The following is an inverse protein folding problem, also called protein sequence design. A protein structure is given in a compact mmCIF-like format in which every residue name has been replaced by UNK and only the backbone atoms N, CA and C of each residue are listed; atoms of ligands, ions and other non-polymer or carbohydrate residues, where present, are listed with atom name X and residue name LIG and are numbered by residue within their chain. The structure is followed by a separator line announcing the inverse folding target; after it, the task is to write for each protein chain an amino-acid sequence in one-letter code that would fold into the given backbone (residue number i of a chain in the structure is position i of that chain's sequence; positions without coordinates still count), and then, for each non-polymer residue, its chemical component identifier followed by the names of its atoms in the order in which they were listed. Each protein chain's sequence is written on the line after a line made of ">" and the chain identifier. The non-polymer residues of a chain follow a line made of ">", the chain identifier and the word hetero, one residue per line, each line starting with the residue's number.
data_IF_885763322242
#
_entry.id   IF_885763322242
#
_cell.length_a   1.000
_cell.length_b   1.000
_cell.length_c   1.000
_cell.angle_alpha   90.00
_cell.angle_beta   90.00
_cell.angle_gamma   90.00
#
_symmetry.space_group_name_H-M   'P 1'
#
loop_
_entity.id
_entity.type
_entity.pdbx_description
1 polymer ?
#
# COMPACT_ATOMS: atom_id res chain seq x y z
N UNK A 1 -6.95 -8.40 -12.02
CA UNK A 1 -6.88 -8.81 -10.90
C UNK A 1 -8.15 -9.78 -10.52
N UNK A 2 -9.54 -9.11 -10.86
CA UNK A 2 -10.69 -9.57 -11.45
C UNK A 2 -10.75 -11.07 -11.66
N UNK A 3 -10.40 -11.39 -12.86
CA UNK A 3 -10.67 -12.42 -13.83
C UNK A 3 -9.94 -13.40 -13.05
N UNK A 4 -8.80 -13.45 -11.90
CA UNK A 4 -7.77 -13.81 -11.28
C UNK A 4 -9.02 -14.71 -10.30
N UNK A 5 -10.10 -13.69 -9.43
CA UNK A 5 -10.98 -13.93 -8.53
C UNK A 5 -11.89 -15.12 -8.74
N UNK A 6 -12.56 -14.37 -10.22
CA UNK A 6 -13.22 -15.14 -10.76
C UNK A 6 -13.19 -16.76 -11.23
N UNK A 7 -11.85 -16.99 -11.52
CA UNK A 7 -10.84 -18.15 -11.89
C UNK A 7 -11.06 -18.91 -10.72
N UNK A 8 -10.58 -18.15 -9.31
CA UNK A 8 -9.72 -19.02 -8.33
C UNK A 8 -11.26 -19.35 -7.64
N UNK A 9 -12.65 -18.72 -7.59
CA UNK A 9 -13.93 -19.21 -7.68
C UNK A 9 -14.63 -20.47 -8.43
N UNK A 10 -13.90 -20.53 -9.73
CA UNK A 10 -14.55 -21.51 -10.51
C UNK A 10 -13.96 -22.95 -10.37
N UNK A 11 -12.87 -22.33 -9.92
CA UNK A 11 -11.67 -23.93 -9.76
C UNK A 11 -12.29 -24.78 -8.00
N UNK A 12 -12.69 -24.03 -7.16
CA UNK A 12 -13.28 -24.37 -6.31
C UNK A 12 -14.41 -25.05 -6.51
N UNK A 13 -14.78 -25.28 -7.11
CA UNK A 13 -16.51 -25.87 -7.74
C UNK A 13 -16.16 -27.44 -8.45
N UNK A 14 -14.94 -27.21 -9.15
CA UNK A 14 -14.30 -28.36 -9.48
C UNK A 14 -13.18 -29.13 -9.04
N UNK A 15 -13.36 -30.41 -9.14
CA UNK A 15 -12.92 -31.88 -8.82
C UNK A 15 -11.59 -31.77 -9.20
N UNK A 16 -11.25 -31.33 -10.33
CA UNK A 16 -10.05 -31.36 -11.07
C UNK A 16 -9.42 -29.80 -11.00
N UNK A 17 -10.07 -29.22 -10.37
CA UNK A 17 -9.28 -28.14 -10.40
C UNK A 17 -8.90 -26.77 -11.93
N UNK A 18 -9.82 -27.22 -12.80
CA UNK A 18 -9.24 -26.74 -14.06
C UNK A 18 -11.05 -25.90 -14.73
N UNK A 19 -10.70 -24.63 -15.36
CA UNK A 19 -12.15 -23.87 -15.67
C UNK A 19 -11.87 -23.87 -16.95
N UNK A 20 -12.84 -24.33 -17.82
CA UNK A 20 -12.59 -24.28 -19.18
C UNK A 20 -13.44 -23.16 -19.77
N UNK A 21 -13.26 -22.40 -21.16
CA UNK A 21 -13.28 -21.38 -21.43
C UNK A 21 -15.25 -21.02 -21.25
N UNK A 22 -15.95 -22.07 -21.23
CA UNK A 22 -17.48 -22.00 -21.21
C UNK A 22 -18.06 -21.67 -20.47
N UNK A 23 -16.83 -21.87 -19.09
CA UNK A 23 -16.81 -21.30 -17.64
C UNK A 23 -16.51 -19.55 -17.04
N UNK A 24 -16.50 -19.15 -18.35
CA UNK A 24 -15.43 -17.49 -18.34
C UNK A 24 -16.35 -16.39 -19.49
N UNK A 25 -16.70 -15.13 -19.48
CA UNK A 25 -16.82 -14.45 -20.22
C UNK A 25 -15.67 -14.25 -20.87
N UNK A 26 -15.84 -13.56 -21.87
CA UNK A 26 -14.56 -13.59 -23.40
C UNK A 26 -13.32 -12.73 -22.82
N UNK A 27 -13.89 -11.61 -22.14
CA UNK A 27 -13.44 -10.74 -21.46
C UNK A 27 -12.27 -11.12 -20.36
N UNK A 28 -12.97 -11.67 -19.41
CA UNK A 28 -11.76 -12.64 -18.44
C UNK A 28 -11.09 -13.63 -18.86
N UNK A 29 -11.77 -15.13 -19.88
CA UNK A 29 -10.83 -15.48 -20.51
C UNK A 29 -9.53 -14.53 -21.07
N UNK A 30 -9.75 -13.62 -21.78
CA UNK A 30 -8.26 -12.75 -22.40
C UNK A 30 -7.88 -12.34 -21.12
N UNK A 31 -8.12 -11.91 -20.20
CA UNK A 31 -7.35 -11.44 -18.86
C UNK A 31 -6.55 -12.49 -18.47
N UNK A 32 -7.28 -13.93 -18.14
CA UNK A 32 -6.28 -14.99 -17.67
C UNK A 32 -5.58 -15.78 -18.77
N UNK A 33 -5.70 -15.57 -20.11
CA UNK A 33 -4.08 -15.52 -20.62
C UNK A 33 -3.49 -14.90 -21.31
N UNK A 34 -3.36 -13.46 -20.34
CA UNK A 34 -2.30 -12.63 -20.47
C UNK A 34 -1.71 -12.92 -18.87
N UNK A 35 -2.40 -13.07 -17.83
CA UNK A 35 -1.91 -13.45 -16.77
C UNK A 35 -0.95 -14.75 -16.96
N UNK A 36 -1.06 -15.74 -17.96
CA UNK A 36 -0.50 -16.85 -18.23
C UNK A 36 0.60 -16.19 -18.31
N UNK A 37 0.80 -15.48 -19.27
CA UNK A 37 2.11 -15.19 -19.45
C UNK A 37 3.60 -14.30 -17.98
N UNK A 38 2.81 -13.94 -17.08
CA UNK A 38 3.35 -14.05 -16.10
C UNK A 38 3.29 -14.74 -15.06
N UNK A 39 3.31 -16.24 -15.26
CA UNK A 39 2.99 -16.85 -14.48
C UNK A 39 2.47 -17.04 -13.54
N UNK A 40 1.34 -16.54 -13.22
CA UNK A 40 0.11 -16.67 -12.42
C UNK A 40 -0.86 -17.58 -13.04
N UNK A 41 -0.67 -17.77 -13.64
CA UNK A 41 -1.94 -19.24 -14.58
C UNK A 41 -1.34 -20.14 -15.38
N UNK A 42 -1.87 -21.48 -15.23
CA UNK A 42 -1.32 -22.63 -16.11
C UNK A 42 -2.33 -22.43 -16.92
N UNK A 43 -2.08 -22.55 -18.08
CA UNK A 43 -2.86 -23.20 -19.17
C UNK A 43 -2.58 -24.81 -19.34
N UNK A 44 -3.98 -25.30 -19.43
CA UNK A 44 -4.05 -27.07 -20.13
C UNK A 44 -3.42 -27.36 -21.12
N UNK A 45 -2.51 -27.82 -21.28
CA UNK A 45 -1.59 -28.59 -22.44
C UNK A 45 -2.58 -29.06 -23.44
N UNK A 46 -1.95 -29.91 -24.36
CA UNK A 46 -2.40 -30.51 -25.31
C UNK A 46 -3.13 -31.75 -24.49
N UNK A 47 -2.10 -32.51 -23.67
CA UNK A 47 -2.61 -33.99 -23.37
C UNK A 47 -3.69 -33.75 -21.99
N UNK A 48 -3.30 -32.70 -21.67
CA UNK A 48 -4.74 -32.68 -19.96
C UNK A 48 -5.92 -31.82 -21.09
N UNK A 49 -5.88 -31.07 -21.65
CA UNK A 49 -6.71 -30.76 -22.69
C UNK A 49 -7.79 -32.09 -22.77
N UNK A 50 -7.05 -32.92 -23.58
CA UNK A 50 -7.32 -34.64 -24.10
C UNK A 50 -8.58 -34.98 -22.44
N UNK A 51 -7.19 -34.90 -21.45
CA UNK A 51 -8.40 -35.51 -20.61
C UNK A 51 -9.39 -35.12 -19.83
N UNK A 52 -9.33 -33.62 -19.67
CA UNK A 52 -10.37 -33.20 -19.56
C UNK A 52 -11.65 -32.79 -20.75
N UNK A 53 -11.20 -33.50 -21.62
CA UNK A 53 -12.28 -33.91 -22.87
C UNK A 53 -12.62 -34.87 -22.40
N UNK A 54 -12.57 -35.83 -22.26
CA UNK A 54 -12.87 -37.09 -22.04
C UNK A 54 -13.82 -36.95 -20.75
N UNK A 55 -13.08 -36.39 -19.19
CA UNK A 55 -13.74 -36.53 -17.67
C UNK A 55 -15.51 -35.47 -18.27
N UNK A 56 -15.17 -34.55 -19.37
CA UNK A 56 -16.47 -33.61 -19.38
C UNK A 56 -17.42 -33.95 -20.73
N UNK A 57 -17.01 -35.50 -21.32
CA UNK A 57 -17.71 -35.95 -22.33
C UNK A 57 -17.56 -35.18 -23.34
N UNK A 58 -17.03 -33.79 -23.83
CA UNK A 58 -17.08 -33.14 -24.80
C UNK A 58 -15.72 -32.62 -25.45
N UNK A 59 -15.43 -32.05 -26.16
CA UNK A 59 -14.29 -31.57 -26.30
C UNK A 59 -13.92 -30.14 -25.73
N UNK A 60 -12.78 -29.89 -24.72
CA UNK A 60 -12.15 -28.81 -24.27
C UNK A 60 -10.95 -28.41 -24.74
N UNK A 61 -10.90 -27.23 -25.81
CA UNK A 61 -10.08 -26.54 -26.76
C UNK A 61 -9.21 -25.70 -25.95
N UNK A 62 -9.69 -25.31 -24.49
CA UNK A 62 -9.13 -24.72 -23.43
C UNK A 62 -9.49 -24.58 -22.43
N UNK A 63 -8.80 -24.62 -21.45
CA UNK A 63 -8.85 -24.86 -19.95
C UNK A 63 -7.31 -23.99 -19.19
N UNK A 64 -7.77 -23.41 -17.80
CA UNK A 64 -7.03 -22.72 -16.92
C UNK A 64 -7.05 -22.93 -15.77
N UNK A 65 -6.06 -23.11 -14.96
CA UNK A 65 -6.10 -22.87 -13.26
C UNK A 65 -5.23 -21.64 -13.03
N UNK A 66 -5.41 -21.28 -11.78
CA UNK A 66 -3.92 -20.70 -11.05
C UNK A 66 -3.38 -21.12 -11.15
N UNK A 67 -1.83 -20.73 -10.72
CA UNK A 67 -0.31 -21.33 -10.90
C UNK A 67 -0.75 -20.96 -9.23
N UNK A 68 0.44 -22.12 -8.29
CA UNK A 68 0.55 -21.53 -6.81
C UNK A 68 1.00 -20.47 -6.51
N UNK A 69 1.87 -19.58 -7.25
CA UNK A 69 2.10 -18.06 -7.54
C UNK A 69 0.93 -17.27 -7.86
N UNK A 70 -0.20 -17.64 -8.78
CA UNK A 70 -1.10 -17.26 -8.71
C UNK A 70 -2.11 -17.00 -7.11
N UNK A 71 -1.85 -18.27 -6.75
CA UNK A 71 -3.30 -18.22 -5.59
C UNK A 71 -2.17 -17.35 -4.53
N UNK A 72 -0.96 -17.80 -4.04
CA UNK A 72 -0.19 -16.76 -3.05
C UNK A 72 -0.62 -15.53 -2.93
N UNK A 73 -0.48 -14.71 -4.37
CA UNK A 73 -0.52 -13.43 -4.77
C UNK A 73 -2.16 -12.77 -4.28
N UNK A 74 -3.13 -13.99 -4.97
CA UNK A 74 -4.65 -13.41 -4.78
C UNK A 74 -4.48 -13.53 -2.77
N UNK A 75 -4.19 -14.71 -2.17
CA UNK A 75 -4.11 -14.13 -0.67
C UNK A 75 -3.06 -13.60 -0.27
N UNK A 76 -2.52 -13.26 -0.83
CA UNK A 76 -1.26 -11.81 -0.43
C UNK A 76 -2.25 -10.56 -0.35
N UNK A 77 -3.09 -10.50 -1.65
CA UNK A 77 -3.81 -8.80 -1.75
C UNK A 77 -5.10 -9.28 -0.77
N UNK A 78 -5.73 -10.42 -1.13
CA UNK A 78 -7.04 -10.34 -0.11
C UNK A 78 -6.59 -9.80 1.50
N UNK A 79 -5.49 -10.75 1.49
CA UNK A 79 -4.74 -10.50 3.41
C UNK A 79 -4.27 -8.97 4.00
N UNK A 80 -3.53 -8.24 2.57
CA UNK A 80 -3.11 -7.26 2.49
C UNK A 80 -3.89 -5.95 2.92
N UNK A 81 -4.21 -5.15 3.97
CA UNK A 81 -4.78 -4.10 4.51
C UNK A 81 -4.58 -3.28 3.14
N UNK A 82 -6.42 -3.33 2.35
CA UNK A 82 -6.93 -2.60 1.44
C UNK A 82 -5.36 -1.56 1.31
N UNK A 83 -4.86 -0.66 0.24
CA UNK A 83 -3.76 -0.11 0.16
C UNK A 83 -4.63 1.48 0.70
N UNK A 84 -4.17 1.69 1.63
CA UNK A 84 -4.29 3.36 2.40
C UNK A 84 -5.15 3.57 1.72
N UNK A 85 -6.31 4.17 1.59
CA UNK A 85 -6.30 5.17 0.43
C UNK A 85 -5.69 6.45 0.55
N UNK A 86 -5.38 6.80 -1.13
CA UNK A 86 -4.39 7.98 -1.58
C UNK A 86 -4.59 8.78 0.14
N UNK A 87 -4.39 9.34 1.10
CA UNK A 87 -4.69 10.05 2.14
C UNK A 87 -4.65 10.96 1.46
N UNK A 88 -6.10 11.39 0.95
CA UNK A 88 -6.08 13.22 0.80
C UNK A 88 -6.41 13.74 1.96
N UNK A 89 -5.46 14.97 1.87
CA UNK A 89 -5.51 15.48 3.73
C UNK A 89 -7.23 15.60 3.80
N UNK A 90 -7.54 15.35 4.92
CA UNK A 90 -9.26 16.14 5.19
C UNK A 90 -8.83 17.61 4.84
N UNK A 91 -10.05 18.55 4.90
CA UNK A 91 -9.95 19.77 5.00
C UNK A 91 -9.36 19.93 6.00
N UNK A 92 -8.23 21.00 5.67
CA UNK A 92 -7.51 22.14 6.19
C UNK A 92 -6.23 21.01 7.04
N UNK A 93 -6.16 20.26 6.10
CA UNK A 93 -4.71 19.43 6.18
C UNK A 93 -3.80 19.21 5.16
N UNK A 94 -2.60 19.84 5.44
CA UNK A 94 -1.53 19.73 4.47
C UNK A 94 -0.82 18.87 3.84
N UNK A 95 -0.14 18.81 2.81
CA UNK A 95 1.45 16.97 2.72
C UNK A 95 2.54 17.81 3.37
N UNK A 96 3.22 17.62 4.28
CA UNK A 96 4.49 17.39 5.33
C UNK A 96 5.41 16.22 4.69
N UNK A 97 6.68 16.68 3.98
CA UNK A 97 7.41 15.60 3.08
C UNK A 97 8.91 15.66 4.29
N UNK A 98 8.90 14.56 5.00
CA UNK A 98 10.20 14.68 6.10
C UNK A 98 11.54 13.71 5.09
N UNK A 99 12.89 14.08 5.47
CA UNK A 99 13.43 13.14 5.53
C UNK A 99 13.89 12.47 6.14
N UNK A 100 14.28 11.52 6.11
CA UNK A 100 15.10 10.44 7.75
C UNK A 100 14.81 10.56 8.60
N UNK A 101 16.27 12.02 8.68
CA UNK A 101 16.95 12.59 10.09
C UNK A 101 15.69 12.79 10.77
N UNK A 102 14.94 14.15 10.11
CA UNK A 102 13.93 15.09 10.18
C UNK A 102 12.18 13.74 10.82
N UNK A 103 12.12 12.85 10.02
CA UNK A 103 11.29 11.33 10.59
C UNK A 103 11.71 10.99 11.79
N UNK A 104 12.91 10.92 12.14
CA UNK A 104 13.46 10.26 12.99
C UNK A 104 13.74 11.00 15.01
N UNK A 105 13.77 12.49 14.41
CA UNK A 105 13.42 13.73 15.16
C UNK A 105 12.08 13.32 16.24
N UNK A 106 10.81 13.58 14.60
CA UNK A 106 9.52 13.65 14.69
C UNK A 106 8.88 12.51 15.52
N UNK A 107 9.63 11.06 15.02
CA UNK A 107 9.64 10.04 16.14
C UNK A 107 9.94 9.78 17.89
N UNK A 108 11.01 10.73 17.82
CA UNK A 108 11.71 11.21 19.22
C UNK A 108 10.58 11.76 20.30
N UNK A 109 9.80 12.68 19.17
CA UNK A 109 9.35 13.82 20.19
C UNK A 109 8.23 13.46 20.31
N UNK A 110 7.45 12.43 19.31
CA UNK A 110 6.05 11.84 19.85
C UNK A 110 6.46 10.73 20.75
N UNK A 111 7.53 10.32 21.10
CA UNK A 111 7.85 8.71 21.62
C UNK A 111 7.78 9.71 22.97
N UNK A 112 8.32 10.79 23.10
CA UNK A 112 8.50 11.35 24.80
C UNK A 112 7.82 12.42 24.95
N UNK A 113 6.82 12.50 24.47
CA UNK A 113 5.92 13.33 24.78
C UNK A 113 4.88 13.84 25.68
N UNK A 114 5.21 12.68 26.51
CA UNK A 114 4.08 12.78 28.12
C UNK A 114 4.74 13.24 29.00
N UNK A 115 6.58 13.33 28.46
CA UNK A 115 7.41 14.01 29.81
C UNK A 115 7.96 15.80 29.18
N UNK A 116 6.99 15.91 28.03
CA UNK A 116 7.32 17.22 27.31
C UNK A 116 6.30 18.47 28.22
N UNK A 117 6.83 19.28 28.36
CA UNK A 117 6.53 20.26 29.07
C UNK A 117 5.15 21.18 27.64
N UNK A 118 5.83 21.13 26.36
CA UNK A 118 4.95 20.96 25.12
C UNK A 118 5.00 20.02 24.62
N UNK A 119 3.75 19.34 24.84
CA UNK A 119 3.12 17.81 24.08
C UNK A 119 3.27 18.21 22.82
N UNK A 120 3.56 16.89 21.67
CA UNK A 120 3.12 16.97 20.55
C UNK A 120 1.63 17.10 20.22
N UNK A 121 1.00 17.90 19.69
CA UNK A 121 -0.03 18.31 18.92
C UNK A 121 -0.92 17.13 18.92
N UNK A 122 -2.47 16.94 19.05
CA UNK A 122 -3.53 15.79 19.38
C UNK A 122 -2.95 14.70 17.91
N UNK A 123 -3.54 13.47 18.03
CA UNK A 123 -3.57 12.70 16.95
C UNK A 123 -2.00 12.95 16.03
N UNK A 124 -1.11 13.82 16.59
CA UNK A 124 0.57 13.63 15.75
C UNK A 124 0.77 12.64 15.71
N UNK A 125 0.82 11.70 16.71
CA UNK A 125 1.16 10.06 16.98
C UNK A 125 1.27 9.30 16.02
N UNK A 126 -0.19 9.23 15.74
CA UNK A 126 -0.80 8.61 14.86
C UNK A 126 -0.53 9.01 13.22
N UNK A 127 -0.64 10.00 13.00
CA UNK A 127 0.03 10.68 11.45
C UNK A 127 1.52 9.80 11.94
N UNK A 128 2.02 10.31 12.44
CA UNK A 128 3.76 9.54 12.33
C UNK A 128 3.75 8.00 12.15
N UNK A 129 2.66 7.30 12.74
CA UNK A 129 2.61 5.52 12.64
C UNK A 129 2.15 5.21 11.20
N UNK A 130 1.06 6.15 11.12
CA UNK A 130 0.50 6.29 9.28
C UNK A 130 1.18 6.67 8.08
N UNK A 131 2.11 7.21 8.51
CA UNK A 131 3.54 7.79 7.45
C UNK A 131 3.53 6.94 6.55
N UNK A 132 4.01 7.18 5.47
CA UNK A 132 4.30 6.41 4.17
C UNK A 132 5.76 7.10 3.79
N UNK A 133 6.78 6.10 3.78
CA UNK A 133 7.99 6.24 2.55
C UNK A 133 7.50 6.14 1.42
N UNK A 134 7.87 7.47 0.33
CA UNK A 134 8.01 7.43 -0.59
C UNK A 134 8.99 7.49 -1.50
N UNK A 135 9.97 6.84 -2.20
CA UNK A 135 11.61 7.15 -2.23
C UNK A 135 12.43 7.08 -0.93
N UNK A 136 12.86 8.39 -0.58
CA UNK A 136 13.94 9.15 0.09
C UNK A 136 12.92 9.89 1.06
N UNK A 137 11.83 9.97 0.90
CA UNK A 137 11.28 11.31 1.66
C UNK A 137 9.70 10.29 2.99
N UNK A 138 9.30 10.94 3.76
CA UNK A 138 8.48 10.25 4.52
C UNK A 138 7.03 11.63 4.41
N UNK A 139 6.09 10.29 4.20
CA UNK A 139 4.78 11.61 3.44
C UNK A 139 4.16 11.39 4.66
N UNK A 140 3.26 12.51 5.33
CA UNK A 140 2.14 12.76 6.46
C UNK A 140 1.34 14.19 5.93
N UNK A 141 0.18 13.54 6.04
CA UNK A 141 -1.15 14.89 6.37
C UNK A 141 -1.26 15.44 7.88
N UNK A 142 -1.12 16.31 7.90
CA UNK A 142 -0.87 17.29 8.61
C UNK A 142 -2.18 18.81 8.96
N UNK A 143 -2.32 18.74 10.32
CA UNK A 143 -3.39 19.63 10.73
C UNK A 143 -2.20 21.29 10.54
N UNK A 144 -2.47 22.56 10.46
CA UNK A 144 -2.08 23.09 11.12
C UNK A 144 -1.08 23.20 12.42
N UNK A 145 -1.80 23.06 13.35
CA UNK A 145 -1.56 22.53 14.75
C UNK A 145 -0.35 21.69 14.57
N UNK A 146 -0.64 20.58 14.15
CA UNK A 146 0.56 19.62 13.58
C UNK A 146 1.63 19.81 12.89
N UNK A 147 1.55 20.62 11.87
CA UNK A 147 2.85 21.44 11.32
C UNK A 147 3.55 22.25 12.02
N UNK A 148 2.58 22.90 13.12
CA UNK A 148 3.52 23.47 14.25
C UNK A 148 4.60 22.98 15.11
N UNK A 149 3.49 21.41 15.71
CA UNK A 149 4.23 20.76 16.88
C UNK A 149 5.58 20.29 15.76
N UNK A 150 5.33 19.87 14.53
CA UNK A 150 6.58 19.65 13.87
C UNK A 150 7.74 20.70 13.66
N UNK A 151 7.29 22.08 13.33
CA UNK A 151 8.41 23.45 13.63
C UNK A 151 9.08 22.90 14.56
N UNK A 152 8.40 23.28 16.46
CA UNK A 152 8.91 23.06 17.33
C UNK A 152 9.94 21.56 17.47
N UNK A 153 9.64 20.55 17.46
CA UNK A 153 10.96 19.70 17.16
C UNK A 153 11.85 19.78 16.16
N UNK A 154 11.58 20.51 15.67
CA UNK A 154 12.75 21.29 14.53
C UNK A 154 13.73 22.01 15.49
N UNK A 155 12.67 23.11 16.01
CA UNK A 155 13.34 24.25 17.02
C UNK A 155 14.13 23.30 17.74
N UNK A 156 13.42 22.56 19.28
CA UNK A 156 14.33 22.02 19.98
C UNK A 156 15.35 21.47 19.34
N UNK A 157 15.87 20.56 18.09
CA UNK A 157 16.95 19.93 17.54
C UNK A 157 18.14 20.76 17.02
N UNK A 158 17.30 21.91 16.62
CA UNK A 158 18.47 23.44 16.33
C UNK A 158 19.15 23.97 17.80
N UNK A 159 18.61 23.91 18.92
CA UNK A 159 19.16 23.95 20.21
C UNK A 159 20.20 23.05 20.47
N UNK A 160 19.99 21.52 19.99
CA UNK A 160 20.98 20.55 20.17
C UNK A 160 22.10 20.93 19.39
N UNK A 161 22.17 21.79 18.64
CA UNK A 161 23.54 22.20 17.71
C UNK A 161 23.09 21.95 15.70
N UNK A 162 21.85 21.32 15.68
CA UNK A 162 21.58 21.01 14.29
C UNK A 162 20.49 22.13 13.57
N UNK A 163 20.52 23.11 12.82
CA UNK A 163 19.83 23.88 12.46
C UNK A 163 19.55 23.50 11.40
N UNK A 164 19.70 22.42 10.41
CA UNK A 164 19.65 22.24 8.92
C UNK A 164 18.04 21.82 8.85
N UNK A 165 17.63 20.87 9.66
CA UNK A 165 16.00 20.56 9.47
C UNK A 165 15.45 21.94 9.94
N UNK A 166 15.57 22.39 11.02
CA UNK A 166 14.65 23.81 11.10
C UNK A 166 14.82 24.50 9.71
N UNK A 167 15.69 25.21 9.66
CA UNK A 167 15.82 26.21 8.37
C UNK A 167 15.28 25.11 7.01
N UNK A 168 15.74 24.24 7.11
CA UNK A 168 14.58 23.88 5.34
C UNK A 168 13.04 23.16 5.65
N UNK A 169 12.60 23.50 7.19
CA UNK A 169 11.13 22.81 7.36
C UNK A 169 10.80 24.66 6.98
N UNK A 170 11.11 25.94 7.52
CA UNK A 170 10.87 27.08 7.37
C UNK A 170 10.65 27.59 5.72
N UNK A 171 11.94 26.83 5.21
CA UNK A 171 11.77 26.89 3.68
C UNK A 171 10.81 26.54 2.79
N UNK A 172 10.13 25.03 3.46
CA UNK A 172 9.58 24.13 2.53
C UNK A 172 8.16 24.66 2.93
N UNK A 173 7.36 24.85 4.38
CA UNK A 173 6.37 24.90 4.64
C UNK A 173 6.22 26.77 5.02
N UNK A 174 7.09 27.71 5.08
CA UNK A 174 6.53 28.28 5.36
C UNK A 174 6.52 28.64 7.49
N UNK A 175 6.55 27.66 8.01
CA UNK A 175 6.19 27.93 9.18
C UNK A 175 7.69 27.53 10.10
N UNK A 176 7.97 28.73 11.03
CA UNK A 176 8.61 28.44 11.74
C UNK A 176 8.31 28.37 13.84
N UNK A 177 8.87 28.14 14.56
CA UNK A 177 8.78 27.90 15.78
C UNK A 177 9.24 29.26 16.45
N UNK A 178 8.77 30.19 16.67
CA UNK A 178 9.27 31.40 17.22
C UNK A 178 8.72 31.17 18.47
N UNK A 179 9.85 31.38 19.58
CA UNK A 179 8.95 31.74 21.12
C UNK A 179 8.57 33.26 21.11
N UNK A 180 7.58 33.27 21.05
CA UNK A 180 7.23 35.39 21.55
C UNK A 180 8.52 35.38 23.02
N UNK A 181 9.10 36.59 22.47
CA UNK A 181 9.82 37.51 23.47
C UNK A 181 9.16 37.83 24.46
#
# INVERSE_FOLDING_TARGET
>A
MEALRVLRELERDREHGWVPASSLASAEQRAVDAAAGRGLVELADREMRAELSVYEGRPILWAARLSAHGHDVLTYIDASPAPAHQQQGAEGERLVELYRQEMEALRLYVHIGERMRVPPAEGLAQRVRAARQLGNRWSLWLTEEQVESVAYVFYLRSMGGSVAEANRFVREYGVAFLTDE
#
